data_IF_467794574588
#
_entry.id   IF_467794574588
#
_cell.length_a   1.000
_cell.length_b   1.000
_cell.length_c   1.000
_cell.angle_alpha   90.00
_cell.angle_beta   90.00
_cell.angle_gamma   90.00
#
_symmetry.space_group_name_H-M   'P 1'
#
loop_
_entity.id
_entity.type
_entity.pdbx_description
1 polymer ?
#
# COMPACT_ATOMS: atom_id res chain seq x y z
N UNK A 1 -17.01 -5.70 24.89
CA UNK A 1 -15.79 -4.87 24.79
C UNK A 1 -15.33 -5.85 22.98
N UNK A 2 -15.25 -4.97 22.12
CA UNK A 2 -14.72 -5.83 20.77
C UNK A 2 -13.46 -5.67 20.71
N UNK A 3 -12.42 -6.87 20.07
CA UNK A 3 -11.27 -7.02 20.40
C UNK A 3 -10.66 -6.32 19.02
N UNK A 4 -9.63 -5.84 19.34
CA UNK A 4 -8.59 -5.21 18.04
C UNK A 4 -7.79 -6.68 17.26
N UNK A 5 -8.06 -6.70 15.99
CA UNK A 5 -7.54 -7.51 15.43
C UNK A 5 -6.16 -6.81 14.70
N UNK A 6 -5.30 -7.42 14.61
CA UNK A 6 -4.06 -6.75 13.90
C UNK A 6 -4.70 -7.23 12.20
N UNK A 7 -4.32 -6.33 11.05
CA UNK A 7 -4.37 -7.44 9.83
C UNK A 7 -3.28 -8.40 9.63
N UNK A 8 -2.53 -8.94 10.32
CA UNK A 8 -1.82 -10.19 10.62
C UNK A 8 -2.66 -11.30 11.54
N UNK A 9 -3.53 -10.88 11.94
CA UNK A 9 -4.61 -11.76 12.78
C UNK A 9 -5.39 -11.81 12.52
N UNK A 10 -6.36 -10.87 11.64
CA UNK A 10 -7.61 -10.98 10.97
C UNK A 10 -7.52 -12.44 10.26
N UNK A 11 -8.30 -12.82 9.89
CA UNK A 11 -8.94 -14.35 9.17
C UNK A 11 -8.77 -14.03 7.67
N UNK A 12 -7.85 -14.15 6.78
CA UNK A 12 -7.82 -14.51 5.85
C UNK A 12 -9.34 -14.47 5.02
N UNK A 13 -10.02 -15.66 5.45
CA UNK A 13 -11.46 -16.11 5.49
C UNK A 13 -12.03 -15.15 5.58
N UNK A 14 -12.50 -14.26 6.49
CA UNK A 14 -13.10 -13.59 7.16
C UNK A 14 -13.49 -12.07 6.39
N UNK A 15 -12.13 -11.56 5.35
CA UNK A 15 -12.09 -10.67 4.36
C UNK A 15 -13.60 -10.26 3.69
N UNK A 16 -14.25 -11.98 3.16
CA UNK A 16 -15.41 -12.00 2.86
C UNK A 16 -16.48 -11.33 2.67
N UNK A 17 -16.83 -10.73 4.17
CA UNK A 17 -17.72 -10.65 5.30
C UNK A 17 -18.04 -9.20 4.32
N UNK A 18 -19.22 -8.69 3.72
CA UNK A 18 -19.52 -7.19 3.69
C UNK A 18 -19.54 -6.64 5.49
N UNK A 19 -19.16 -5.59 5.52
CA UNK A 19 -18.80 -5.10 6.89
C UNK A 19 -20.33 -4.16 6.79
N UNK A 20 -21.12 -4.43 7.93
CA UNK A 20 -22.46 -3.26 8.34
C UNK A 20 -22.14 -1.82 7.44
N UNK A 21 -21.03 -1.46 7.09
CA UNK A 21 -20.94 0.13 6.91
C UNK A 21 -20.89 -0.28 5.34
N UNK A 22 -20.95 -1.16 4.61
CA UNK A 22 -21.31 -1.77 2.92
C UNK A 22 -22.31 -1.69 3.24
N UNK A 23 -23.53 -2.33 3.99
CA UNK A 23 -25.20 -2.30 3.85
C UNK A 23 -25.90 -0.68 4.35
N UNK A 24 -25.11 0.20 5.12
CA UNK A 24 -25.55 1.05 5.41
C UNK A 24 -25.32 2.35 3.96
N UNK A 25 -24.81 2.41 3.15
CA UNK A 25 -24.42 3.00 2.02
C UNK A 25 -26.11 2.47 0.68
N UNK A 26 -26.76 1.51 1.46
CA UNK A 26 -27.73 1.27 0.67
C UNK A 26 -28.67 1.98 0.52
N UNK A 27 -28.80 2.99 0.42
CA UNK A 27 -30.15 4.21 0.40
C UNK A 27 -30.17 4.83 -0.90
N UNK A 28 -30.59 4.48 -1.74
CA UNK A 28 -31.23 4.96 -3.19
C UNK A 28 -30.33 5.98 -4.11
N UNK A 29 -29.51 5.72 -4.81
CA UNK A 29 -28.84 5.83 -5.82
C UNK A 29 -27.94 5.34 -6.40
N UNK A 30 -27.70 5.01 -7.79
CA UNK A 30 -27.45 3.82 -8.59
C UNK A 30 -25.74 3.58 -8.34
N UNK A 31 -25.55 2.23 -7.83
CA UNK A 31 -24.32 1.91 -6.83
C UNK A 31 -22.89 2.25 -7.70
N UNK A 32 -21.92 3.27 -7.90
CA UNK A 32 -20.91 3.53 -8.44
C UNK A 32 -20.05 2.32 -8.04
N UNK A 33 -19.88 1.66 -8.56
CA UNK A 33 -18.68 0.68 -8.56
C UNK A 33 -16.96 1.04 -7.99
N UNK A 34 -16.72 0.70 -7.17
CA UNK A 34 -15.66 1.35 -6.18
C UNK A 34 -14.46 1.24 -7.39
N UNK A 35 -13.87 2.63 -7.61
CA UNK A 35 -13.00 2.75 -8.32
C UNK A 35 -11.59 2.22 -7.79
N UNK A 36 -11.31 0.90 -8.40
CA UNK A 36 -9.66 0.87 -7.66
C UNK A 36 -9.62 -0.86 -7.16
N UNK A 37 -8.68 -0.93 -5.87
CA UNK A 37 -8.28 -1.90 -5.01
C UNK A 37 -9.32 -1.73 -4.15
N UNK A 38 -9.90 -3.44 -3.61
CA UNK A 38 -10.93 -2.95 -2.52
C UNK A 38 -11.14 -3.92 -2.32
N UNK A 39 -11.50 -4.40 -1.05
CA UNK A 39 -11.94 -6.16 -0.15
C UNK A 39 -11.19 -6.77 -0.32
N UNK A 40 -10.83 -8.14 -0.34
CA UNK A 40 -10.01 -8.86 -0.22
C UNK A 40 -8.33 -8.88 -0.98
N UNK A 41 -8.51 -8.23 -2.63
CA UNK A 41 -7.15 -7.91 -2.76
C UNK A 41 -6.30 -6.74 -1.99
N UNK A 42 -7.38 -5.83 -1.48
CA UNK A 42 -6.64 -4.65 -1.01
C UNK A 42 -6.10 -4.59 0.62
N UNK A 43 -6.56 -5.99 0.82
CA UNK A 43 -6.38 -6.46 2.23
C UNK A 43 -5.18 -7.11 2.26
N UNK A 44 -4.94 -7.59 1.03
CA UNK A 44 -3.51 -8.65 1.19
C UNK A 44 -2.76 -7.51 0.40
N UNK A 45 -2.98 -6.51 0.32
CA UNK A 45 -1.85 -5.91 -0.56
C UNK A 45 -1.20 -4.92 0.95
N UNK A 46 -1.92 -4.61 1.89
CA UNK A 46 -2.38 -4.21 2.95
C UNK A 46 -0.86 -5.06 3.89
N UNK A 47 -1.89 -5.79 4.13
CA UNK A 47 -0.74 -7.42 4.48
C UNK A 47 0.48 -7.04 3.99
N UNK A 48 0.35 -7.47 2.72
CA UNK A 48 2.19 -7.26 2.05
C UNK A 48 2.91 -6.63 2.61
N UNK A 49 2.50 -5.39 2.80
CA UNK A 49 3.04 -3.92 2.84
C UNK A 49 3.46 -3.88 4.20
N UNK A 50 2.26 -4.35 5.14
CA UNK A 50 2.94 -4.33 6.42
C UNK A 50 3.89 -5.42 6.90
N UNK A 51 4.08 -6.63 6.42
CA UNK A 51 5.28 -7.55 6.53
C UNK A 51 6.23 -6.76 5.76
N UNK A 52 6.82 -6.48 4.62
CA UNK A 52 7.44 -5.41 4.10
C UNK A 52 8.03 -4.39 5.81
N UNK A 53 6.96 -3.69 6.01
CA UNK A 53 7.19 -2.65 7.13
C UNK A 53 7.89 -3.45 8.46
N UNK A 54 7.31 -4.37 8.70
CA UNK A 54 8.05 -5.50 9.53
C UNK A 54 9.18 -5.84 9.47
N UNK A 55 9.63 -6.25 8.42
CA UNK A 55 11.43 -6.63 8.13
C UNK A 55 11.88 -6.07 8.48
N UNK A 56 13.51 -6.94 9.44
CA UNK A 56 13.97 -5.96 10.22
C UNK A 56 15.05 -5.11 9.47
N UNK A 57 15.42 -5.46 8.02
CA UNK A 57 15.95 -4.73 6.77
C UNK A 57 15.42 -3.81 6.58
N UNK A 58 13.77 -3.20 6.89
CA UNK A 58 13.51 -2.46 6.03
C UNK A 58 13.24 -1.03 6.41
N UNK A 59 13.81 -0.55 7.43
CA UNK A 59 13.66 0.93 7.93
C UNK A 59 14.66 1.92 7.04
N UNK A 60 15.55 1.15 6.10
CA UNK A 60 16.27 2.53 4.75
C UNK A 60 15.25 2.97 3.66
N UNK A 61 13.55 1.64 3.49
CA UNK A 61 12.82 2.09 2.43
C UNK A 61 11.15 3.21 3.16
N UNK A 62 11.25 2.94 4.56
CA UNK A 62 9.89 3.32 5.13
C UNK A 62 9.79 4.40 4.34
N UNK A 63 10.36 5.99 4.44
CA UNK A 63 10.31 7.06 4.66
C UNK A 63 11.27 7.32 3.14
N UNK A 64 10.96 8.37 2.55
CA UNK A 64 11.15 8.98 1.41
C UNK A 64 12.82 9.85 1.74
N UNK A 65 13.78 9.21 0.83
CA UNK A 65 15.49 9.21 0.64
C UNK A 65 15.34 10.35 1.15
N UNK A 66 16.62 11.14 1.86
CA UNK A 66 16.58 12.64 1.99
C UNK A 66 17.12 13.54 1.06
N UNK A 67 16.86 14.44 0.76
CA UNK A 67 17.51 15.56 -0.35
C UNK A 67 18.78 15.75 -0.06
N UNK A 68 19.34 15.15 1.04
CA UNK A 68 20.95 15.63 1.57
C UNK A 68 21.47 14.69 0.69
N UNK A 69 20.85 13.63 0.65
CA UNK A 69 21.80 12.50 0.12
C UNK A 69 22.37 12.68 -1.46
N UNK A 70 23.78 12.57 -1.26
CA UNK A 70 24.69 12.94 -2.92
C UNK A 70 24.25 13.14 -3.89
N UNK A 71 23.58 13.39 -5.41
CA UNK A 71 23.00 13.28 -6.48
C UNK A 71 21.98 12.39 -6.44
N UNK A 72 21.24 11.98 -5.40
CA UNK A 72 19.85 10.72 -5.34
C UNK A 72 19.09 11.00 -6.22
N UNK A 73 18.97 12.20 -6.23
CA UNK A 73 17.46 12.88 -6.95
C UNK A 73 18.06 13.13 -8.39
N UNK A 74 19.13 12.85 -9.14
CA UNK A 74 19.55 13.48 -10.06
C UNK A 74 19.76 11.73 -11.11
N UNK A 75 19.69 10.56 -10.03
CA UNK A 75 20.19 9.22 -10.63
C UNK A 75 18.83 8.91 -10.43
N UNK A 76 17.78 9.07 -9.82
CA UNK A 76 16.66 8.27 -9.64
C UNK A 76 15.42 9.69 -10.03
N UNK A 77 15.20 8.61 -11.37
CA UNK A 77 14.22 9.42 -11.79
C UNK A 77 12.61 9.59 -10.97
N UNK A 78 11.95 8.17 -10.85
CA UNK A 78 10.93 8.19 -10.01
C UNK A 78 11.14 7.31 -8.81
N UNK A 79 11.67 7.99 -7.81
CA UNK A 79 11.37 8.08 -6.00
C UNK A 79 10.02 7.02 -5.91
N UNK A 80 10.50 5.93 -4.81
CA UNK A 80 9.62 5.24 -4.05
C UNK A 80 9.71 4.85 -2.99
N UNK A 81 8.84 4.92 -1.97
CA UNK A 81 9.05 4.42 -0.40
C UNK A 81 7.90 3.85 0.21
N UNK A 82 7.54 3.03 1.27
CA UNK A 82 6.79 2.10 1.66
C UNK A 82 5.56 3.36 2.46
N UNK A 83 5.81 4.41 2.81
CA UNK A 83 5.03 5.32 3.41
C UNK A 83 4.18 6.39 2.18
N UNK A 84 5.20 6.23 0.99
CA UNK A 84 4.65 6.60 -0.70
C UNK A 84 3.08 5.85 -1.02
N UNK A 85 3.90 4.23 -1.03
CA UNK A 85 3.17 3.02 -1.47
C UNK A 85 1.46 3.14 -0.61
N UNK A 86 1.67 3.40 1.00
CA UNK A 86 0.87 3.01 2.22
C UNK A 86 -0.39 4.11 1.52
N UNK A 87 0.21 5.18 1.39
CA UNK A 87 -0.74 6.94 0.94
C UNK A 87 -1.06 6.24 -0.11
N UNK A 88 -0.62 5.74 -1.38
CA UNK A 88 -1.18 5.03 -2.78
C UNK A 88 -2.27 4.16 -2.39
N UNK A 89 -2.12 2.95 -1.18
CA UNK A 89 -3.10 2.23 -0.78
C UNK A 89 -4.13 2.45 -0.50
N UNK A 90 -4.43 4.19 0.07
CA UNK A 90 -5.82 4.26 0.83
C UNK A 90 -6.49 5.06 -0.31
N UNK A 91 -7.96 4.32 0.08
CA UNK A 91 -8.76 4.81 -0.73
C UNK A 91 -9.34 5.57 -1.29
N UNK A 92 -8.88 6.50 0.22
CA UNK A 92 -9.23 8.76 -0.09
C UNK A 92 -8.11 9.13 -0.75
N UNK A 93 -6.91 8.34 -1.17
CA UNK A 93 -5.87 9.04 -2.10
C UNK A 93 -6.66 9.50 -3.79
N UNK A 94 -6.22 10.96 -4.01
CA UNK A 94 -6.30 10.88 -5.09
C UNK A 94 -5.79 9.82 -6.44
N UNK A 95 -4.27 8.91 -6.24
CA UNK A 95 -3.95 8.18 -6.71
C UNK A 95 -3.81 6.59 -6.38
N UNK A 96 -4.97 6.78 -5.83
CA UNK A 96 -5.52 5.33 -4.99
C UNK A 96 -5.00 3.90 -6.24
N UNK A 97 -4.43 2.90 -5.76
CA UNK A 97 -4.33 1.84 -6.67
C UNK A 97 -5.08 1.17 -7.22
N UNK A 98 -5.12 0.97 -8.65
CA UNK A 98 -6.33 0.43 -9.47
C UNK A 98 -6.49 -0.84 -9.58
N UNK A 99 -5.57 -1.20 -9.31
CA UNK A 99 -5.39 -3.25 -9.41
C UNK A 99 -3.78 -3.54 -8.30
N UNK A 100 -3.51 -4.17 -8.19
CA UNK A 100 -2.85 -5.25 -7.53
C UNK A 100 -1.12 -5.00 -8.46
N UNK A 101 -1.26 -5.08 -9.57
CA UNK A 101 0.02 -5.07 -11.07
C UNK A 101 0.68 -3.89 -10.60
N UNK A 102 0.02 -2.53 -10.47
CA UNK A 102 0.54 -1.07 -9.36
C UNK A 102 0.53 -1.35 -8.49
N UNK A 103 0.67 -1.70 -7.28
CA UNK A 103 0.95 -2.30 -6.30
C UNK A 103 2.26 -2.47 -6.12
N UNK A 104 2.12 -3.78 -6.86
CA UNK A 104 3.20 -4.45 -6.98
C UNK A 104 4.69 -3.80 -7.43
N UNK A 105 3.99 -3.23 -8.83
CA UNK A 105 5.08 -2.25 -9.61
C UNK A 105 5.77 -0.96 -8.98
N UNK A 106 5.23 -0.78 -7.74
CA UNK A 106 5.84 0.38 -7.03
C UNK A 106 6.67 0.18 -5.77
N UNK A 107 6.52 -1.29 -5.42
CA UNK A 107 7.13 -2.44 -4.63
C UNK A 107 8.51 -3.20 -4.94
N UNK A 108 8.57 -3.13 -6.48
CA UNK A 108 9.56 -3.09 -7.61
C UNK A 108 10.05 -2.09 -7.71
N UNK A 109 9.61 -0.88 -7.16
CA UNK A 109 10.37 0.39 -7.94
C UNK A 109 11.58 0.47 -6.69
N UNK A 110 10.85 0.67 -5.58
CA UNK A 110 11.91 0.91 -4.00
C UNK A 110 13.01 0.08 -3.99
N UNK A 111 12.97 -0.98 -4.89
CA UNK A 111 14.41 -1.79 -4.44
C UNK A 111 14.95 -1.90 -5.90
N UNK A 112 14.31 -1.92 -6.94
CA UNK A 112 15.25 -1.14 -7.95
C UNK A 112 15.98 0.13 -7.86
N UNK A 113 15.09 1.23 -7.29
CA UNK A 113 16.09 2.02 -7.07
C UNK A 113 17.22 2.31 -6.23
N UNK A 114 16.99 1.61 -5.73
CA UNK A 114 17.89 0.64 -4.00
C UNK A 114 19.15 0.42 -4.52
N UNK A 115 18.71 -0.67 -5.88
CA UNK A 115 20.44 -1.46 -6.41
C UNK A 115 20.92 -0.25 -7.61
N UNK A 116 19.98 0.39 -8.25
CA UNK A 116 20.38 1.62 -9.11
C UNK A 116 21.38 2.14 -8.55
N UNK A 117 20.91 3.06 -7.47
CA UNK A 117 21.55 4.03 -6.76
C UNK A 117 22.77 3.89 -5.83
N UNK A 118 23.02 2.14 -5.25
CA UNK A 118 23.62 1.67 -4.50
C UNK A 118 24.80 0.28 -4.99
N UNK A 119 24.21 0.21 -6.76
CA UNK A 119 25.55 -0.61 -7.13
C UNK A 119 26.39 0.01 -7.74
N UNK A 120 26.90 0.95 -7.25
CA UNK A 120 27.70 1.99 -7.74
C UNK A 120 29.33 2.23 -6.87
#
# INVERSE_FOLDING_TARGET
SGGWNCTFCEDPEVIDEPTLNDYLVGGGTKRKVPTGLHGKELKVCERVLLELFCHSASTAFHEPVSKAVPNYYRIITNPMDFTTIKYKLSRQHFNHYKDVERFIADIKLVFKNCSLYNSV
#
